data_IF_662486159414
#
_entry.id   IF_662486159414
#
_cell.length_a   1.000
_cell.length_b   1.000
_cell.length_c   1.000
_cell.angle_alpha   90.00
_cell.angle_beta   90.00
_cell.angle_gamma   90.00
#
_symmetry.space_group_name_H-M   'P 1'
#
loop_
_entity.id
_entity.type
_entity.pdbx_description
1 polymer ?
#
# COMPACT_ATOMS: atom_id res chain seq x y z
N UNK A 1 11.07 7.08 5.55
CA UNK A 1 9.78 6.33 5.11
C UNK A 1 10.30 6.17 3.93
N UNK A 2 10.06 4.10 3.34
CA UNK A 2 9.80 3.80 2.61
C UNK A 2 8.87 3.69 1.60
N UNK A 3 8.05 4.24 0.17
CA UNK A 3 7.30 3.45 -0.45
C UNK A 3 7.47 3.14 -0.76
N UNK A 4 6.68 1.30 -1.07
CA UNK A 4 7.25 0.57 -2.08
C UNK A 4 5.48 0.75 -3.11
N UNK A 5 5.77 0.46 -3.85
CA UNK A 5 4.87 1.03 -5.68
C UNK A 5 4.63 -0.72 -5.64
N UNK A 6 3.14 -1.35 -5.58
CA UNK A 6 3.17 -2.93 -5.55
C UNK A 6 1.66 -3.46 -6.79
N UNK A 7 1.57 -4.47 -7.01
CA UNK A 7 1.08 -4.91 -7.88
C UNK A 7 0.47 -6.60 -7.41
N UNK A 8 -0.58 -7.08 -7.92
CA UNK A 8 0.03 -8.57 -7.43
C UNK A 8 0.45 -9.42 -7.96
N UNK A 9 1.74 -8.92 -8.55
CA UNK A 9 2.69 -9.72 -9.64
C UNK A 9 3.96 -9.93 -8.55
N UNK A 10 3.73 -8.34 -7.35
CA UNK A 10 4.86 -8.58 -6.75
C UNK A 10 5.57 -9.35 -5.35
N UNK A 11 6.19 -9.70 -5.44
CA UNK A 11 6.72 -11.09 -4.35
C UNK A 11 6.60 -11.12 -3.14
N UNK A 12 5.63 -12.04 -2.50
CA UNK A 12 4.67 -11.80 -1.25
C UNK A 12 6.03 -11.66 -0.18
N UNK A 13 7.13 -12.06 -0.29
CA UNK A 13 8.25 -11.60 1.09
C UNK A 13 8.35 -10.16 1.28
N UNK A 14 8.10 -9.27 0.40
CA UNK A 14 8.18 -7.93 0.50
C UNK A 14 6.98 -7.52 1.49
N UNK A 15 5.84 -7.89 1.40
CA UNK A 15 4.59 -7.55 2.69
C UNK A 15 4.82 -8.09 4.13
N UNK A 16 6.21 -9.00 4.05
CA UNK A 16 6.17 -9.71 5.56
C UNK A 16 6.61 -8.43 5.97
N UNK A 17 7.91 -8.19 5.12
CA UNK A 17 8.88 -6.41 6.02
C UNK A 17 7.72 -5.53 6.06
N UNK A 18 6.58 -5.19 5.36
CA UNK A 18 6.26 -4.01 5.72
C UNK A 18 5.39 -3.21 7.19
N UNK A 19 5.55 -2.20 7.33
CA UNK A 19 5.25 -1.62 8.26
C UNK A 19 3.39 -1.70 8.56
N UNK A 20 3.05 -0.75 7.77
CA UNK A 20 1.81 -0.70 6.90
C UNK A 20 1.39 -1.39 5.54
N UNK A 21 0.12 -1.69 4.96
CA UNK A 21 -0.31 -2.07 3.93
C UNK A 21 -1.29 -0.90 3.38
N UNK A 22 -1.06 -0.14 2.17
CA UNK A 22 -1.85 0.50 1.95
C UNK A 22 -2.66 -0.25 0.67
N UNK A 23 -4.22 -0.76 0.94
CA UNK A 23 -5.16 -1.03 -0.53
C UNK A 23 -5.48 0.22 -1.03
N UNK A 24 -5.19 0.21 -1.82
CA UNK A 24 -5.92 1.42 -3.11
C UNK A 24 -7.00 0.74 -3.68
N UNK A 25 -8.33 1.54 -3.71
CA UNK A 25 -9.18 0.65 -4.36
C UNK A 25 -10.23 2.06 -5.13
N UNK A 26 -9.91 1.61 -6.71
CA UNK A 26 -10.86 3.22 -7.12
C UNK A 26 -12.47 2.61 -6.63
N UNK A 27 -13.44 3.58 -7.54
CA UNK A 27 -14.80 2.76 -7.57
C UNK A 27 -15.26 2.00 -8.54
N UNK A 28 -14.11 1.14 -9.49
CA UNK A 28 -14.54 -0.21 -9.85
C UNK A 28 -14.50 -1.23 -8.81
N UNK A 29 -15.75 -1.29 -9.02
CA UNK A 29 -16.27 -2.67 -7.85
C UNK A 29 -15.57 -3.99 -8.64
N UNK A 30 -15.53 -3.95 -9.60
CA UNK A 30 -14.17 -5.63 -10.23
C UNK A 30 -13.42 -5.52 -9.77
N UNK A 31 -12.56 -4.34 -8.97
CA UNK A 31 -11.71 -4.60 -9.11
C UNK A 31 -11.16 -5.15 -7.66
N UNK A 32 -12.44 -5.00 -7.23
CA UNK A 32 -12.85 -5.61 -5.40
C UNK A 32 -12.11 -7.04 -5.35
N UNK A 33 -12.76 -7.87 -6.43
CA UNK A 33 -12.49 -9.41 -5.93
C UNK A 33 -10.95 -9.81 -6.16
N UNK A 34 -9.98 -9.07 -7.01
CA UNK A 34 -8.92 -9.78 -7.04
C UNK A 34 -8.43 -9.29 -6.02
N UNK A 35 -8.14 -7.64 -5.26
CA UNK A 35 -7.49 -7.30 -4.12
C UNK A 35 -7.79 -7.71 -2.63
N UNK A 36 -9.34 -8.30 -3.07
CA UNK A 36 -9.39 -9.49 -1.59
C UNK A 36 -9.10 -10.77 -1.73
N UNK A 37 -8.88 -11.08 -2.87
CA UNK A 37 -8.34 -12.47 -3.00
C UNK A 37 -6.77 -12.06 -2.58
N UNK A 38 -5.79 -11.33 -3.13
CA UNK A 38 -4.33 -11.46 -3.00
C UNK A 38 -4.45 -11.25 -1.15
N UNK A 39 -4.81 -9.91 -0.75
CA UNK A 39 -4.98 -9.84 0.47
C UNK A 39 -5.12 -10.87 1.55
N UNK A 40 -6.12 -11.48 1.32
CA UNK A 40 -6.44 -13.18 1.85
C UNK A 40 -5.30 -14.30 1.35
N UNK A 41 -4.79 -14.40 0.19
CA UNK A 41 -3.38 -14.68 -0.32
C UNK A 41 -2.11 -14.59 0.86
N UNK A 42 -1.90 -12.77 1.23
CA UNK A 42 -1.15 -12.64 1.95
C UNK A 42 -1.55 -13.11 3.69
N UNK A 43 -2.46 -12.90 3.95
CA UNK A 43 -3.18 -13.80 5.10
C UNK A 43 -2.99 -14.79 5.59
N UNK A 44 -3.08 -16.39 4.64
CA UNK A 44 -3.29 -17.11 4.47
C UNK A 44 -1.64 -17.89 5.11
N UNK A 45 -0.65 -16.91 4.37
CA UNK A 45 0.92 -16.99 4.49
C UNK A 45 1.06 -16.25 5.39
N UNK A 46 1.04 -15.56 6.04
CA UNK A 46 1.34 -14.95 7.26
C UNK A 46 1.53 -13.91 7.45
N UNK A 47 1.47 -13.24 5.85
CA UNK A 47 2.50 -12.12 5.58
C UNK A 47 1.75 -10.53 5.48
N UNK A 48 0.21 -10.80 6.09
CA UNK A 48 -0.55 -9.80 6.22
C UNK A 48 -1.48 -9.96 7.81
N UNK A 49 -1.13 -8.72 8.21
CA UNK A 49 -1.62 -8.76 9.69
C UNK A 49 -2.91 -7.54 9.48
N UNK A 50 -3.76 -7.53 10.41
CA UNK A 50 -5.12 -6.79 10.32
C UNK A 50 -4.23 -5.72 10.81
N UNK A 51 -3.67 -5.14 11.50
CA UNK A 51 -2.90 -3.95 12.50
C UNK A 51 -2.22 -2.78 11.42
N UNK A 52 -1.72 -3.77 9.73
CA UNK A 52 -1.16 -3.16 9.19
C UNK A 52 -2.09 -2.35 7.79
N UNK A 53 -3.49 -2.78 8.30
CA UNK A 53 -4.35 -2.52 6.96
C UNK A 53 -4.28 -1.39 6.84
N UNK A 54 -4.34 -0.86 6.08
CA UNK A 54 -4.94 0.70 5.52
C UNK A 54 -5.57 1.12 4.45
N UNK A 55 -6.45 1.59 3.98
CA UNK A 55 -7.31 1.71 2.71
C UNK A 55 -7.36 3.01 2.37
N UNK A 56 -7.06 3.40 1.05
CA UNK A 56 -7.77 4.27 0.47
C UNK A 56 -8.27 4.33 -0.62
N UNK A 57 -9.55 4.85 -0.40
CA UNK A 57 -10.44 4.64 -1.28
C UNK A 57 -10.12 6.24 -2.48
N UNK A 58 -9.74 5.63 -3.89
CA UNK A 58 -8.90 6.45 -4.39
C UNK A 58 -10.08 7.23 -5.87
N UNK A 59 -10.44 8.32 -6.51
CA UNK A 59 -11.37 8.73 -6.98
C UNK A 59 -12.73 8.44 -6.98
N UNK A 60 -13.15 8.46 -6.00
CA UNK A 60 -14.25 8.00 -4.89
C UNK A 60 -15.56 9.28 -5.30
N UNK A 61 -16.26 8.82 -5.73
CA UNK A 61 -17.75 9.41 -5.71
C UNK A 61 -19.19 9.21 -4.37
N UNK A 62 -19.21 9.66 -4.11
CA UNK A 62 -20.21 9.24 -3.37
C UNK A 62 -21.93 9.32 -4.05
N UNK A 63 -21.96 8.41 -4.10
CA UNK A 63 -23.71 7.81 -5.14
C UNK A 63 -24.79 7.32 -4.20
N UNK A 64 -25.86 7.19 -4.84
CA UNK A 64 -27.02 6.84 -3.86
C UNK A 64 -26.43 5.09 -3.43
N UNK A 65 -26.13 4.20 -3.94
CA UNK A 65 -25.77 2.80 -3.76
C UNK A 65 -24.91 2.44 -3.90
N UNK A 66 -23.70 3.42 -3.43
CA UNK A 66 -21.89 3.58 -3.45
C UNK A 66 -21.25 4.29 -2.27
N UNK A 67 -21.49 3.67 -1.07
CA UNK A 67 -20.71 4.32 -0.20
C UNK A 67 -19.19 4.14 0.28
N UNK A 68 -18.80 4.73 1.00
CA UNK A 68 -17.07 4.48 1.75
C UNK A 68 -17.46 3.19 2.38
N UNK A 69 -18.42 3.28 3.35
CA UNK A 69 -18.68 1.63 3.94
C UNK A 69 -19.04 0.42 3.62
N UNK A 70 -19.44 0.74 1.81
CA UNK A 70 -19.62 -0.66 0.97
C UNK A 70 -18.69 -0.80 0.34
N UNK A 71 -17.20 -0.01 0.21
CA UNK A 71 -16.78 -0.43 -0.98
C UNK A 71 -15.05 -0.69 0.29
N UNK A 72 -15.47 -0.13 1.58
CA UNK A 72 -14.61 -0.87 2.95
C UNK A 72 -15.02 -2.82 3.29
N UNK A 73 -16.18 -2.75 3.30
CA UNK A 73 -16.78 -3.39 3.84
C UNK A 73 -16.47 -5.18 2.13
N UNK A 74 -16.90 -4.35 0.70
CA UNK A 74 -16.27 -5.02 -0.21
C UNK A 74 -15.31 -5.91 -0.15
N UNK A 75 -13.78 -4.92 0.52
CA UNK A 75 -12.75 -5.12 0.68
C UNK A 75 -12.69 -6.47 1.79
N UNK A 76 -13.17 -6.08 2.25
CA UNK A 76 -12.69 -6.77 4.11
C UNK A 76 -13.59 -8.41 3.60
N UNK A 77 -14.85 -8.22 3.05
CA UNK A 77 -15.60 -9.64 3.13
C UNK A 77 -16.36 -10.26 1.42
N UNK A 78 -15.44 -9.62 0.81
CA UNK A 78 -15.86 -9.80 -0.59
C UNK A 78 -15.62 -11.53 -0.64
N UNK A 79 -16.69 -12.30 -0.82
CA UNK A 79 -16.00 -13.69 -1.07
C UNK A 79 -16.95 -14.11 -2.53
N UNK A 80 -16.19 -14.98 -2.87
CA UNK A 80 -16.53 -16.24 -3.64
C UNK A 80 -17.99 -16.28 -3.56
N UNK A 81 -19.02 -17.07 -4.16
CA UNK A 81 -20.02 -17.45 -3.89
C UNK A 81 -20.03 -19.10 -2.89
N UNK A 82 -18.67 -19.50 -3.26
CA UNK A 82 -18.47 -21.14 -2.67
C UNK A 82 -17.95 -20.89 -1.06
N UNK A 83 -17.87 -19.27 -0.40
CA UNK A 83 -17.44 -19.08 0.64
C UNK A 83 -17.63 -18.25 1.55
N UNK A 84 -18.73 -19.21 2.25
CA UNK A 84 -19.71 -18.83 2.89
C UNK A 84 -19.36 -18.35 4.55
N UNK A 85 -17.96 -19.36 4.83
CA UNK A 85 -17.54 -19.20 6.35
C UNK A 85 -16.51 -18.65 6.44
N UNK A 86 -15.37 -17.77 5.52
CA UNK A 86 -13.90 -16.21 5.95
C UNK A 86 -14.63 -15.14 6.83
N UNK A 87 -13.46 -15.88 7.87
CA UNK A 87 -13.81 -14.41 8.71
C UNK A 87 -13.20 -12.95 7.56
N UNK A 88 -13.58 -12.12 8.27
CA UNK A 88 -13.52 -10.58 7.50
C UNK A 88 -11.56 -10.42 7.75
N UNK A 89 -11.05 -10.02 6.77
CA UNK A 89 -9.68 -9.64 6.90
C UNK A 89 -9.47 -8.32 7.59
N UNK A 90 -9.87 -7.60 7.72
CA UNK A 90 -10.16 -6.78 8.91
C UNK A 90 -11.25 -6.27 9.15
N UNK A 91 -11.31 -5.28 10.15
CA UNK A 91 -12.72 -4.67 10.99
C UNK A 91 -13.17 -3.59 10.26
N UNK A 92 -13.75 -3.36 8.97
CA UNK A 92 -14.55 -2.36 8.60
C UNK A 92 -14.23 -1.01 9.24
N UNK A 93 -14.99 -0.87 10.51
CA UNK A 93 -15.37 -0.17 11.34
C UNK A 93 -14.18 0.78 12.02
N UNK A 94 -12.90 -0.22 12.34
CA UNK A 94 -11.97 0.36 12.95
C UNK A 94 -10.49 0.67 12.02
N UNK A 95 -10.61 -0.31 10.53
CA UNK A 95 -9.90 0.06 9.62
C UNK A 95 -9.12 1.58 9.44
N UNK A 96 -8.17 1.70 9.21
CA UNK A 96 -7.95 3.52 8.77
C UNK A 96 -7.94 3.57 7.57
N UNK A 97 -8.54 4.97 7.28
CA UNK A 97 -8.85 4.67 5.79
C UNK A 97 -8.78 6.47 5.03
N UNK A 98 -8.22 6.73 4.14
CA UNK A 98 -8.59 7.90 3.65
C UNK A 98 -9.29 7.72 2.51
N UNK A 99 -9.67 9.37 2.07
CA UNK A 99 -10.76 9.01 1.05
C UNK A 99 -10.67 10.12 0.02
N UNK A 100 -10.08 9.64 -1.39
CA UNK A 100 -9.54 11.42 -1.82
C UNK A 100 -10.95 11.17 -3.04
N UNK A 101 -11.51 12.49 -3.27
CA UNK A 101 -12.55 12.44 -4.21
C UNK A 101 -12.22 12.36 -5.77
N UNK A 102 -13.02 12.39 -6.00
CA UNK A 102 -13.11 12.32 -7.81
C UNK A 102 -13.47 13.77 -7.91
N UNK A 103 -12.35 14.99 -8.39
CA UNK A 103 -12.42 15.90 -8.88
C UNK A 103 -12.24 16.05 -10.23
N UNK A 104 -12.82 16.39 -11.65
CA UNK A 104 -12.37 16.61 -12.25
C UNK A 104 -11.79 17.64 -12.81
N UNK A 105 -11.43 18.60 -11.78
CA UNK A 105 -10.78 19.72 -11.81
C UNK A 105 -9.40 19.61 -11.68
N UNK A 106 -9.36 18.73 -10.60
CA UNK A 106 -7.86 18.34 -10.19
C UNK A 106 -7.15 16.99 -11.53
N UNK A 107 -8.05 16.32 -11.80
CA UNK A 107 -7.85 15.38 -13.10
C UNK A 107 -7.27 15.95 -14.46
N UNK A 108 -7.95 17.22 -14.67
CA UNK A 108 -7.23 17.77 -15.87
C UNK A 108 -6.19 18.02 -15.31
N UNK A 109 -5.85 19.01 -14.60
CA UNK A 109 -4.94 19.36 -14.29
C UNK A 109 -3.59 18.16 -13.72
N UNK A 110 -3.93 17.37 -13.71
CA UNK A 110 -3.12 16.04 -13.22
C UNK A 110 -2.73 15.54 -14.85
N UNK A 111 -3.71 15.47 -15.63
CA UNK A 111 -3.30 14.97 -17.18
C UNK A 111 -2.39 16.04 -17.70
N UNK A 112 -2.91 17.14 -17.34
CA UNK A 112 -2.30 18.54 -18.27
C UNK A 112 -0.32 18.46 -17.45
N UNK A 113 -0.20 17.84 -15.93
CA UNK A 113 0.98 17.98 -15.93
C UNK A 113 1.73 16.67 -16.17
N UNK A 114 0.63 15.49 -16.18
CA UNK A 114 1.89 14.45 -17.13
C UNK A 114 2.21 14.83 -18.46
N UNK A 115 1.41 16.08 -19.19
CA UNK A 115 2.01 16.21 -20.28
C UNK A 115 3.39 16.98 -20.82
N UNK A 116 2.76 17.96 -19.42
CA UNK A 116 4.17 19.17 -19.48
C UNK A 116 5.42 18.68 -18.22
N UNK A 117 5.29 17.87 -17.74
CA UNK A 117 5.95 16.75 -16.92
C UNK A 117 6.12 18.06 -15.52
N UNK A 118 5.08 18.83 -15.38
CA UNK A 118 4.95 19.65 -13.91
C UNK A 118 3.80 18.65 -13.22
N UNK A 119 4.93 18.46 -12.02
CA UNK A 119 4.52 17.76 -10.67
C UNK A 119 3.96 18.38 -9.92
N UNK A 120 3.93 19.93 -9.56
CA UNK A 120 3.71 20.96 -9.23
C UNK A 120 1.94 20.59 -8.35
N UNK A 121 1.97 21.22 -7.23
CA UNK A 121 0.74 21.04 -6.31
C UNK A 121 -0.49 21.93 -6.58
N UNK A 122 0.01 22.90 -7.77
CA UNK A 122 -0.87 24.32 -7.82
C UNK A 122 -1.90 23.96 -9.07
N UNK A 123 -3.17 24.58 -8.97
CA UNK A 123 -4.22 24.48 -9.70
C UNK A 123 -5.15 22.94 -9.47
N UNK A 124 -4.50 22.64 -8.42
CA UNK A 124 -5.78 21.28 -7.60
C UNK A 124 -6.30 21.77 -6.54
N UNK A 125 -7.92 21.51 -6.51
CA UNK A 125 -9.19 21.84 -5.74
C UNK A 125 -8.55 21.65 -4.30
N UNK A 126 -9.26 22.37 -3.36
CA UNK A 126 -8.26 22.74 -2.01
C UNK A 126 -8.68 21.00 -0.89
N UNK A 127 -9.98 20.57 -1.34
CA UNK A 127 -10.76 19.39 -1.38
C UNK A 127 -10.14 18.58 -1.60
N UNK A 128 -9.24 18.07 -2.63
CA UNK A 128 -8.43 17.34 -2.86
C UNK A 128 -6.92 16.91 -2.35
N UNK A 129 -6.35 18.27 -2.41
CA UNK A 129 -5.26 18.38 -1.21
C UNK A 129 -5.23 18.43 -0.08
N UNK A 130 -6.47 18.38 0.67
CA UNK A 130 -6.89 17.82 2.03
C UNK A 130 -6.75 17.01 2.37
N UNK A 131 -7.68 15.81 1.17
CA UNK A 131 -7.29 14.57 1.02
C UNK A 131 -5.94 13.48 0.88
N UNK A 132 -4.98 14.40 0.17
CA UNK A 132 -3.88 13.87 -0.35
C UNK A 132 -3.08 14.43 1.23
N UNK A 133 -2.87 15.54 1.80
CA UNK A 133 -2.50 15.80 3.11
C UNK A 133 -2.77 14.66 4.04
N UNK A 134 -4.28 14.05 4.52
CA UNK A 134 -4.38 13.13 5.37
C UNK A 134 -4.01 12.03 4.92
N UNK A 135 -3.93 11.73 4.01
CA UNK A 135 -3.08 10.59 3.49
C UNK A 135 -1.26 10.51 3.83
N UNK A 136 -1.11 11.92 3.73
CA UNK A 136 0.72 11.92 3.95
C UNK A 136 0.77 12.18 5.45
N UNK A 137 -0.08 12.83 6.34
CA UNK A 137 -0.32 12.53 7.33
C UNK A 137 -0.28 10.96 8.46
N UNK A 138 -1.20 10.31 7.28
CA UNK A 138 -1.40 8.62 7.74
C UNK A 138 0.34 8.00 7.79
N UNK A 139 0.57 8.24 6.79
CA UNK A 139 1.85 7.88 6.02
C UNK A 139 3.15 8.25 7.36
N UNK A 140 3.29 9.34 7.71
CA UNK A 140 4.42 10.04 8.38
C UNK A 140 4.01 10.26 10.16
N UNK A 141 2.37 9.42 10.46
CA UNK A 141 2.68 9.63 12.14
C UNK A 141 3.06 7.90 11.84
N UNK A 142 2.92 7.52 11.08
CA UNK A 142 3.56 5.54 11.04
C UNK A 142 4.80 5.45 11.42
N UNK A 143 5.64 6.39 10.70
CA UNK A 143 7.33 6.88 10.32
C UNK A 143 7.74 7.32 11.74
N UNK A 144 6.74 7.86 12.64
CA UNK A 144 7.18 8.56 13.48
C UNK A 144 7.16 8.11 15.13
N UNK A 145 6.42 6.99 14.93
CA UNK A 145 6.62 5.71 16.20
C UNK A 145 8.21 5.33 16.07
N UNK A 146 9.19 5.66 17.20
CA UNK A 146 9.95 4.71 16.78
C UNK A 146 10.18 3.19 17.55
N UNK A 147 9.42 2.72 16.79
CA UNK A 147 9.90 0.86 17.02
C UNK A 147 11.27 1.58 16.28
N UNK A 148 12.10 0.62 17.95
CA UNK A 148 13.65 0.29 17.55
C UNK A 148 13.43 -1.02 16.56
N UNK A 149 13.47 -0.75 15.90
CA UNK A 149 14.08 -2.03 14.94
C UNK A 149 15.16 -2.59 15.27
N UNK A 150 14.74 -3.60 15.84
CA UNK A 150 15.56 -5.12 16.53
C UNK A 150 16.00 -5.72 15.06
N UNK A 151 17.32 -5.77 14.21
CA UNK A 151 17.15 -6.65 13.02
C UNK A 151 17.39 -8.12 13.95
N UNK A 152 16.50 -8.98 13.22
CA UNK A 152 16.35 -10.79 13.21
C UNK A 152 17.72 -10.87 13.35
N UNK A 153 18.17 -11.76 14.57
CA UNK A 153 19.11 -12.39 14.79
C UNK A 153 19.39 -13.05 13.81
N UNK A 154 20.27 -13.14 12.74
CA UNK A 154 20.40 -13.71 12.14
C UNK A 154 21.74 -15.11 12.67
N UNK A 155 20.66 -16.12 13.05
CA UNK A 155 21.40 -17.83 13.90
C UNK A 155 22.00 -18.39 12.94
N UNK A 156 23.58 -17.93 12.87
CA UNK A 156 24.00 -18.10 11.76
C UNK A 156 24.01 -20.00 12.29
N UNK A 157 23.15 -20.38 11.65
CA UNK A 157 23.28 -21.76 10.98
C UNK A 157 24.54 -22.35 10.13
N UNK A 158 25.69 -22.41 10.37
CA UNK A 158 27.11 -22.82 10.06
C UNK A 158 26.24 -24.02 8.93
N UNK A 159 26.84 -23.13 7.79
CA UNK A 159 26.74 -23.78 6.46
C UNK A 159 26.71 -23.02 5.28
N UNK A 160 28.14 -23.08 4.84
CA UNK A 160 29.27 -23.03 3.40
C UNK A 160 29.43 -21.59 3.00
N UNK A 161 30.30 -20.92 3.29
CA UNK A 161 30.99 -19.89 3.28
C UNK A 161 30.63 -18.43 1.77
N UNK A 162 30.16 -17.52 2.01
CA UNK A 162 30.01 -16.66 0.91
C UNK A 162 31.76 -16.52 0.39
N UNK A 163 31.78 -16.74 -0.46
CA UNK A 163 33.43 -16.35 -1.13
C UNK A 163 34.15 -14.95 -0.94
N UNK A 164 35.38 -15.18 -0.53
CA UNK A 164 35.49 -13.46 -0.28
C UNK A 164 36.01 -12.57 -1.57
N UNK A 165 35.83 -12.85 -2.78
CA UNK A 165 35.77 -12.29 -3.54
C UNK A 165 35.33 -11.35 -4.32
N UNK A 166 34.05 -11.06 -3.18
CA UNK A 166 33.12 -9.58 -3.67
C UNK A 166 33.59 -8.61 -3.00
N UNK A 167 34.41 -8.75 -1.63
CA UNK A 167 35.54 -7.11 -1.35
C UNK A 167 36.33 -6.58 -2.25
N UNK A 168 37.32 -7.82 -3.02
CA UNK A 168 38.48 -7.44 -3.73
C UNK A 168 38.08 -6.45 -5.05
N UNK A 169 36.60 -6.74 -5.11
CA UNK A 169 36.16 -6.17 -6.80
C UNK A 169 36.10 -4.52 -6.41
N UNK A 170 34.99 -4.78 -5.44
CA UNK A 170 34.79 -3.60 -4.74
C UNK A 170 36.11 -2.23 -4.45
N UNK A 171 36.81 -2.72 -4.05
CA UNK A 171 37.88 -2.08 -3.39
C UNK A 171 38.99 -1.79 -4.76
N UNK A 172 39.01 -2.58 -5.82
CA UNK A 172 39.38 -2.57 -7.03
C UNK A 172 38.88 -1.18 -7.91
N UNK A 173 37.84 -1.42 -8.30
CA UNK A 173 36.67 0.53 -8.58
C UNK A 173 37.45 1.24 -7.75
N UNK A 174 37.50 0.90 -6.81
CA UNK A 174 37.67 2.96 -5.98
C UNK A 174 39.17 3.16 -5.90
N UNK A 175 40.18 2.72 -7.09
CA UNK A 175 41.39 2.80 -6.76
C UNK A 175 41.66 3.11 -8.34
N UNK A 176 40.56 3.49 -9.48
CA UNK A 176 40.64 3.72 -10.66
C UNK A 176 39.94 5.34 -11.05
N UNK A 177 39.26 5.46 -10.10
CA UNK A 177 38.80 7.15 -9.87
C UNK A 177 39.36 7.89 -9.21
#
# INVERSE_FOLDING_TARGET
VVLMDCDFSTPMRYFKYAQEIYLVQSMDILTIQPLTAFVRQLSDNGMFEESKARVVLNKFMNTKEINEEILIGGISIYNDASMTLRKELFDRKTVKHVTIPFDLKSYLRYLDGLVTCDISLKGYTKEFLQSLKKLANMIYQTGSKKEKYTPPSIKNNGGTGFSPRMNDTLNQMKKNY
#
